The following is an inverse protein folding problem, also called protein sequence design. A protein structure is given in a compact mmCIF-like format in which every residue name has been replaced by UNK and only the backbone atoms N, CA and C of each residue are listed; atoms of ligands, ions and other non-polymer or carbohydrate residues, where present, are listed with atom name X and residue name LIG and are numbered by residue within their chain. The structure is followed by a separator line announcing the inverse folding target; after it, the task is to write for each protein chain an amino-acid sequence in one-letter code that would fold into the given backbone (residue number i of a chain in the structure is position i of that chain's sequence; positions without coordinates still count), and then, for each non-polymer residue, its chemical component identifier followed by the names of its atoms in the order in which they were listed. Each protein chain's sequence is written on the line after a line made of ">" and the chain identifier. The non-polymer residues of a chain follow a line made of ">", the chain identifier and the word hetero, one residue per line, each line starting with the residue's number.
data_IF_052844948381
#
_entry.id   IF_052844948381
#
_cell.length_a   1.000
_cell.length_b   1.000
_cell.length_c   1.000
_cell.angle_alpha   90.00
_cell.angle_beta   90.00
_cell.angle_gamma   90.00
#
_symmetry.space_group_name_H-M   'P 1'
#
loop_
_entity.id
_entity.type
_entity.pdbx_description
1 polymer ?
#
# COMPACT_ATOMS: atom_id res chain seq x y z
N UNK A 1 -30.07 8.54 -21.35
CA UNK A 1 -29.21 8.39 -20.55
C UNK A 1 -28.09 6.92 -20.96
N UNK A 2 -27.56 6.44 -20.34
CA UNK A 2 -26.63 5.14 -20.02
C UNK A 2 -26.13 4.49 -18.97
N UNK A 3 -26.77 3.47 -18.33
CA UNK A 3 -26.01 2.82 -17.34
C UNK A 3 -24.69 2.04 -17.20
N UNK A 4 -24.40 1.86 -16.27
CA UNK A 4 -22.80 1.20 -16.51
C UNK A 4 -22.81 0.58 -15.05
N UNK A 5 -24.12 0.85 -14.19
CA UNK A 5 -23.83 0.31 -13.01
C UNK A 5 -23.91 -1.33 -12.05
N UNK A 6 -23.63 -1.37 -11.30
CA UNK A 6 -23.61 -2.78 -10.74
C UNK A 6 -24.32 -2.54 -9.60
N UNK A 7 -25.56 -2.96 -9.12
CA UNK A 7 -26.54 -3.18 -7.93
C UNK A 7 -26.89 -4.07 -7.40
N UNK A 8 -26.09 -4.38 -6.20
CA UNK A 8 -26.72 -5.75 -6.00
C UNK A 8 -28.20 -6.12 -5.10
N UNK A 9 -28.95 -4.40 -4.39
CA UNK A 9 -29.96 -5.26 -4.00
C UNK A 9 -31.09 -3.67 -4.37
N UNK A 10 -31.13 -3.34 -5.64
CA UNK A 10 -31.56 -2.39 -6.38
C UNK A 10 -32.11 -2.64 -7.45
N UNK A 11 -32.72 -1.74 -8.45
CA UNK A 11 -33.25 -1.68 -9.41
C UNK A 11 -31.98 -0.93 -10.80
N UNK A 12 -31.15 -1.67 -11.47
CA UNK A 12 -30.39 -1.51 -12.45
C UNK A 12 -29.86 0.75 -12.99
N UNK A 13 -31.58 1.01 -12.85
CA UNK A 13 -31.46 2.31 -13.29
C UNK A 13 -32.75 2.71 -12.74
N UNK A 14 -34.28 2.27 -12.51
CA UNK A 14 -35.22 3.41 -11.70
C UNK A 14 -35.57 2.33 -10.53
N UNK A 15 -35.53 3.06 -9.70
CA UNK A 15 -36.45 1.82 -7.99
C UNK A 15 -37.51 2.13 -7.97
N UNK A 16 -38.24 3.30 -8.84
CA UNK A 16 -39.81 3.47 -8.15
C UNK A 16 -40.83 2.90 -8.97
N UNK A 17 -42.21 2.58 -8.43
CA UNK A 17 -43.29 2.13 -9.00
C UNK A 17 -43.92 2.89 -9.85
N UNK A 18 -43.68 4.00 -9.56
CA UNK A 18 -44.31 5.41 -10.41
C UNK A 18 -44.35 4.90 -12.22
N UNK A 19 -43.08 4.22 -11.91
CA UNK A 19 -42.95 3.55 -13.85
C UNK A 19 -44.50 3.34 -14.08
N UNK A 20 -45.03 2.19 -13.06
CA UNK A 20 -45.79 1.15 -14.16
C UNK A 20 -47.02 1.69 -13.68
N UNK A 21 -47.11 3.06 -12.60
CA UNK A 21 -48.37 3.75 -12.29
C UNK A 21 -49.37 4.06 -13.60
N UNK A 22 -50.76 4.05 -13.06
CA UNK A 22 -51.58 4.73 -13.93
C UNK A 22 -51.31 4.45 -15.75
N UNK A 23 -50.61 3.24 -15.61
CA UNK A 23 -50.32 2.92 -17.29
C UNK A 23 -48.93 3.81 -17.59
N UNK A 24 -48.38 4.34 -16.64
CA UNK A 24 -46.82 4.80 -17.19
C UNK A 24 -47.31 6.59 -17.86
N UNK A 25 -48.54 7.14 -17.45
CA UNK A 25 -48.63 8.18 -18.26
C UNK A 25 -47.53 9.79 -17.90
N UNK A 26 -46.97 9.38 -16.95
CA UNK A 26 -46.05 10.35 -16.92
C UNK A 26 -44.62 10.19 -17.22
N UNK A 27 -44.55 8.99 -17.48
CA UNK A 27 -42.75 7.96 -17.41
C UNK A 27 -42.67 7.76 -18.59
N UNK A 28 -43.84 7.63 -19.67
CA UNK A 28 -43.48 6.73 -21.06
C UNK A 28 -42.34 7.21 -22.16
N UNK A 29 -42.41 8.35 -21.87
CA UNK A 29 -41.99 9.48 -23.22
C UNK A 29 -39.98 9.30 -22.83
N UNK A 30 -39.43 9.04 -21.72
CA UNK A 30 -38.61 9.45 -21.38
C UNK A 30 -37.64 7.90 -21.21
N UNK A 31 -38.59 6.88 -20.89
CA UNK A 31 -37.97 5.43 -21.35
C UNK A 31 -37.01 5.28 -22.19
N UNK A 32 -37.28 5.42 -23.35
CA UNK A 32 -37.04 4.52 -24.69
C UNK A 32 -35.51 5.63 -24.80
N UNK A 33 -35.61 6.46 -24.35
CA UNK A 33 -33.88 7.15 -24.31
C UNK A 33 -33.11 6.67 -23.57
N UNK A 34 -33.24 5.79 -22.42
CA UNK A 34 -32.41 5.04 -21.47
C UNK A 34 -31.53 3.60 -22.13
N UNK A 35 -30.48 3.49 -22.04
CA UNK A 35 -29.98 2.23 -22.15
C UNK A 35 -29.07 1.95 -21.40
N UNK A 36 -29.26 0.57 -20.60
CA UNK A 36 -28.30 -0.14 -20.31
C UNK A 36 -27.22 -1.25 -20.76
N UNK A 37 -26.15 -1.35 -20.50
CA UNK A 37 -25.07 -1.55 -21.12
C UNK A 37 -24.76 -2.92 -20.46
N UNK A 38 -24.83 -4.67 -21.70
CA UNK A 38 -25.22 -5.84 -20.96
C UNK A 38 -23.83 -6.31 -20.88
N UNK A 39 -23.65 -6.75 -19.76
CA UNK A 39 -22.23 -7.47 -19.51
C UNK A 39 -22.11 -6.58 -18.38
N UNK A 40 -22.20 -5.24 -18.17
CA UNK A 40 -21.34 -3.97 -17.16
C UNK A 40 -22.27 -3.62 -16.24
N UNK A 41 -23.50 -3.88 -16.73
CA UNK A 41 -24.58 -3.10 -15.95
C UNK A 41 -25.19 -4.59 -15.07
N UNK A 42 -26.01 -4.34 -13.89
CA UNK A 42 -25.90 -5.23 -13.27
C UNK A 42 -26.86 -4.78 -11.98
N UNK A 43 -28.64 -5.61 -12.23
CA UNK A 43 -29.18 -5.09 -10.96
C UNK A 43 -31.00 -5.62 -11.08
N UNK A 44 -31.97 -5.60 -10.36
CA UNK A 44 -33.28 -5.83 -10.58
C UNK A 44 -34.00 -4.97 -12.24
N UNK A 45 -34.82 -5.92 -12.51
CA UNK A 45 -35.54 -4.92 -13.60
C UNK A 45 -36.62 -5.64 -13.51
N UNK A 46 -37.48 -5.28 -12.48
CA UNK A 46 -38.58 -5.05 -11.40
C UNK A 46 -39.80 -4.77 -12.20
N UNK A 47 -39.69 -3.62 -12.60
CA UNK A 47 -40.64 -2.87 -13.06
C UNK A 47 -41.59 -3.35 -14.51
N UNK A 48 -42.68 -3.14 -14.95
CA UNK A 48 -42.97 -4.07 -16.52
C UNK A 48 -42.38 -3.04 -17.53
N UNK A 49 -42.77 -1.48 -17.73
CA UNK A 49 -42.40 -0.22 -18.44
C UNK A 49 -40.97 -0.71 -18.31
N UNK A 50 -39.91 -0.81 -17.59
CA UNK A 50 -38.26 -0.59 -17.29
C UNK A 50 -37.78 -1.60 -18.30
N UNK A 51 -38.23 -2.82 -17.78
CA UNK A 51 -38.04 -4.47 -18.76
C UNK A 51 -38.44 -3.67 -20.59
N UNK A 52 -39.49 -3.40 -20.52
CA UNK A 52 -40.26 -3.37 -22.28
C UNK A 52 -39.26 -2.01 -22.79
N UNK A 53 -39.05 -0.99 -22.14
CA UNK A 53 -38.46 0.04 -22.77
C UNK A 53 -37.23 0.78 -22.59
N UNK A 54 -36.27 0.45 -21.51
CA UNK A 54 -34.88 0.46 -21.34
C UNK A 54 -34.43 -0.59 -22.28
N UNK A 55 -33.46 -0.48 -23.37
CA UNK A 55 -32.77 -1.40 -24.23
C UNK A 55 -31.49 -1.58 -23.71
N UNK A 56 -31.41 -2.86 -23.78
CA UNK A 56 -29.76 -3.37 -23.48
C UNK A 56 -28.97 -2.85 -24.77
N UNK A 57 -27.54 -2.46 -24.71
CA UNK A 57 -26.73 -1.96 -25.46
C UNK A 57 -25.01 -2.85 -25.68
N UNK A 58 -24.29 -2.57 -26.21
CA UNK A 58 -23.38 -3.27 -26.16
C UNK A 58 -22.63 -2.24 -25.80
N UNK A 59 -21.29 -2.89 -24.85
CA UNK A 59 -20.25 -1.84 -24.71
C UNK A 59 -19.59 -0.70 -25.86
N UNK A 60 -19.40 -1.45 -27.09
CA UNK A 60 -18.98 -0.55 -28.20
C UNK A 60 -20.00 0.27 -28.45
N UNK A 61 -21.26 0.45 -28.34
CA UNK A 61 -21.92 1.02 -29.18
C UNK A 61 -22.38 1.86 -27.90
N UNK A 62 -21.92 1.74 -26.41
CA UNK A 62 -22.08 2.37 -25.29
C UNK A 62 -21.16 3.68 -25.00
N UNK A 63 -19.88 2.72 -25.82
CA UNK A 63 -18.55 3.89 -25.85
C UNK A 63 -18.83 5.16 -27.14
N UNK A 64 -19.28 4.75 -28.28
CA UNK A 64 -19.96 5.39 -28.69
C UNK A 64 -21.06 6.38 -28.65
N UNK A 65 -21.61 6.25 -27.69
CA UNK A 65 -22.53 7.34 -27.24
C UNK A 65 -21.68 8.57 -26.11
N UNK A 66 -21.13 7.21 -25.37
CA UNK A 66 -20.43 8.26 -24.15
C UNK A 66 -19.19 9.38 -25.07
N UNK A 67 -18.65 8.84 -26.20
CA UNK A 67 -17.58 10.01 -26.88
C UNK A 67 -18.52 10.84 -27.96
N UNK A 68 -19.29 10.56 -28.23
CA UNK A 68 -20.65 11.88 -28.90
C UNK A 68 -21.11 12.90 -27.42
N UNK A 69 -21.05 12.38 -26.16
CA UNK A 69 -21.70 13.38 -25.11
C UNK A 69 -20.57 14.30 -24.83
N UNK A 70 -19.32 14.25 -25.41
CA UNK A 70 -18.08 15.55 -25.65
C UNK A 70 -17.43 15.37 -23.84
N UNK A 71 -18.22 14.40 -23.22
CA UNK A 71 -17.61 14.06 -21.27
C UNK A 71 -15.99 14.18 -21.86
N UNK A 72 -14.61 15.12 -21.23
CA UNK A 72 -13.36 15.40 -20.86
C UNK A 72 -13.27 14.71 -19.47
N UNK A 73 -14.11 14.27 -18.97
CA UNK A 73 -13.84 13.30 -17.58
C UNK A 73 -12.92 12.47 -17.64
N UNK A 74 -12.96 11.58 -18.76
CA UNK A 74 -12.23 10.37 -18.95
C UNK A 74 -10.63 10.73 -19.43
N UNK A 75 -10.57 11.94 -19.88
CA UNK A 75 -9.01 12.57 -20.02
C UNK A 75 -8.39 13.56 -19.02
N UNK A 76 -9.16 13.12 -17.92
CA UNK A 76 -8.03 14.01 -16.71
C UNK A 76 -7.08 13.12 -16.72
N UNK A 77 -6.02 13.48 -16.88
CA UNK A 77 -4.55 12.77 -16.32
C UNK A 77 -4.01 13.21 -15.02
N UNK A 78 -4.12 12.20 -13.73
CA UNK A 78 -3.51 12.81 -12.39
C UNK A 78 -1.98 13.41 -12.84
N UNK A 79 -1.66 14.36 -12.56
CA UNK A 79 -0.52 15.08 -12.38
C UNK A 79 0.32 14.23 -11.12
N UNK A 80 1.29 13.76 -11.02
CA UNK A 80 1.97 14.04 -9.61
C UNK A 80 1.61 14.95 -8.87
N UNK A 81 1.25 14.88 -7.60
CA UNK A 81 1.59 15.94 -6.81
C UNK A 81 3.16 16.61 -6.76
N UNK A 82 3.13 18.49 -7.03
CA UNK A 82 4.07 18.96 -6.83
C UNK A 82 5.32 18.76 -5.77
N UNK A 83 4.74 17.83 -4.95
CA UNK A 83 5.48 17.53 -3.54
C UNK A 83 6.29 16.67 -3.62
N UNK A 84 5.93 15.35 -4.55
CA UNK A 84 7.15 14.57 -4.85
C UNK A 84 7.99 15.20 -5.73
N UNK A 85 7.85 16.11 -6.49
CA UNK A 85 9.17 16.67 -7.17
C UNK A 85 9.54 17.83 -6.55
N UNK A 86 8.84 18.56 -5.34
CA UNK A 86 9.71 19.09 -4.51
C UNK A 86 10.72 18.11 -3.54
N UNK A 87 10.17 17.27 -2.98
CA UNK A 87 10.82 15.75 -2.31
C UNK A 87 11.95 15.85 -2.69
N UNK A 88 12.84 16.08 -3.72
CA UNK A 88 13.50 15.59 -4.48
C UNK A 88 13.56 13.90 -4.42
N UNK A 89 12.35 13.13 -4.81
CA UNK A 89 12.37 11.80 -4.95
C UNK A 89 12.79 11.54 -6.34
N UNK A 90 14.58 11.88 -6.24
CA UNK A 90 15.03 11.31 -6.98
C UNK A 90 14.44 9.66 -7.44
N UNK A 91 13.69 9.07 -8.81
CA UNK A 91 13.35 7.76 -8.77
C UNK A 91 14.22 6.77 -8.03
N UNK A 92 13.63 6.00 -7.87
CA UNK A 92 14.76 4.59 -6.74
C UNK A 92 15.83 4.42 -7.63
N UNK A 93 15.42 3.82 -9.23
CA UNK A 93 16.25 3.69 -10.27
C UNK A 93 17.40 4.93 -10.49
N UNK A 94 17.50 6.30 -9.94
CA UNK A 94 18.34 6.94 -10.09
C UNK A 94 19.25 7.81 -8.78
N UNK A 95 18.81 6.85 -7.59
CA UNK A 95 19.28 7.01 -6.12
C UNK A 95 20.98 6.83 -6.57
N UNK A 96 21.68 6.14 -6.90
CA UNK A 96 22.97 5.99 -6.92
C UNK A 96 24.15 6.31 -8.12
N UNK A 97 23.32 6.60 -9.03
CA UNK A 97 23.83 6.91 -10.25
C UNK A 97 24.55 8.10 -10.38
N UNK A 98 24.59 8.80 -9.61
CA UNK A 98 25.60 10.12 -9.44
C UNK A 98 26.85 9.78 -8.59
N UNK A 99 26.46 9.16 -7.40
CA UNK A 99 27.64 8.12 -6.68
C UNK A 99 28.88 7.99 -7.30
N UNK A 100 29.86 8.42 -6.77
CA UNK A 100 31.46 7.89 -7.33
C UNK A 100 31.08 5.75 -7.40
N UNK A 101 32.16 5.81 -8.32
CA UNK A 101 32.10 4.12 -8.96
C UNK A 101 30.96 3.28 -8.62
N UNK A 102 29.81 4.12 -8.90
CA UNK A 102 28.59 3.28 -9.51
C UNK A 102 28.82 2.58 -10.83
N UNK A 103 28.10 0.95 -10.35
CA UNK A 103 28.15 0.17 -11.67
C UNK A 103 26.85 -0.49 -11.86
N UNK A 104 26.00 0.38 -13.16
CA UNK A 104 25.36 -0.29 -13.63
C UNK A 104 24.41 -1.48 -13.36
N UNK A 105 25.35 -2.57 -13.39
CA UNK A 105 25.17 -4.11 -13.19
C UNK A 105 25.02 -4.22 -11.88
N UNK A 106 25.17 -3.52 -10.72
CA UNK A 106 24.98 -3.31 -9.39
C UNK A 106 24.57 -2.60 -8.36
N UNK A 107 23.57 -1.79 -9.10
CA UNK A 107 22.34 -0.92 -9.06
C UNK A 107 21.31 -1.82 -7.85
N UNK A 108 20.88 -3.27 -7.96
CA UNK A 108 20.51 -3.56 -7.14
C UNK A 108 20.79 -3.90 -6.15
N UNK A 109 21.81 -4.55 -5.76
CA UNK A 109 23.06 -5.02 -4.91
C UNK A 109 23.07 -3.64 -3.65
N UNK A 110 23.42 -2.09 -4.51
CA UNK A 110 23.38 -0.84 -3.82
C UNK A 110 22.04 -0.73 -2.80
N UNK A 111 20.98 -1.15 -3.74
CA UNK A 111 19.56 -1.08 -2.91
C UNK A 111 19.28 -1.69 -1.44
N UNK A 112 20.31 -3.26 -2.20
CA UNK A 112 19.53 -4.44 -0.79
C UNK A 112 20.79 -3.91 -0.24
N UNK A 113 21.36 -3.44 0.42
CA UNK A 113 22.95 -3.18 0.92
C UNK A 113 22.06 -2.08 2.10
N UNK A 114 21.58 -0.74 1.22
CA UNK A 114 21.07 0.14 2.05
C UNK A 114 19.95 -0.26 3.04
N UNK A 115 19.04 -1.34 2.94
CA UNK A 115 18.35 -2.06 3.34
C UNK A 115 18.69 -2.87 4.76
N UNK A 116 20.41 -2.96 4.72
CA UNK A 116 20.44 -3.40 5.90
C UNK A 116 21.58 -2.03 6.74
N UNK A 117 21.40 -1.06 5.86
CA UNK A 117 22.55 -0.12 6.42
C UNK A 117 21.65 1.33 6.16
N UNK A 118 20.87 1.77 6.84
CA UNK A 118 19.66 2.96 6.75
C UNK A 118 20.28 4.29 6.99
N UNK A 119 21.35 4.16 7.74
CA UNK A 119 21.58 5.40 8.16
C UNK A 119 23.12 5.74 7.52
N UNK A 120 23.61 4.90 6.44
CA UNK A 120 24.75 5.18 6.00
C UNK A 120 25.03 6.40 4.82
N UNK A 121 26.07 6.43 4.34
CA UNK A 121 25.72 7.38 3.35
C UNK A 121 26.10 6.72 1.78
N UNK A 122 25.65 7.14 0.98
CA UNK A 122 25.84 6.07 -0.64
C UNK A 122 27.04 5.96 -0.71
N UNK A 123 28.14 6.58 -0.95
CA UNK A 123 29.52 6.49 -1.37
C UNK A 123 29.85 5.34 -0.72
N UNK A 124 29.16 4.66 0.70
CA UNK A 124 29.83 3.80 1.45
C UNK A 124 28.95 2.07 0.99
N UNK A 125 27.95 2.36 0.60
CA UNK A 125 26.88 1.58 0.21
C UNK A 125 27.31 0.92 -0.99
N UNK A 126 27.93 1.98 -1.82
CA UNK A 126 27.86 1.70 -3.29
C UNK A 126 29.26 1.02 -3.53
N UNK A 127 30.40 1.30 -2.42
CA UNK A 127 31.81 0.45 -2.21
C UNK A 127 31.80 -0.69 -1.57
N UNK A 128 30.72 -1.04 -0.97
CA UNK A 128 30.17 -2.22 0.05
C UNK A 128 29.51 -3.01 -1.15
N UNK A 129 28.66 -2.34 -2.07
CA UNK A 129 27.88 -3.58 -3.03
C UNK A 129 28.39 -3.73 -4.10
N UNK A 130 29.70 -2.71 -4.25
CA UNK A 130 30.31 -3.58 -5.52
C UNK A 130 31.67 -4.41 -4.68
N UNK A 131 31.97 -4.90 -3.96
CA UNK A 131 32.88 -5.90 -2.77
C UNK A 131 31.94 -6.97 -3.12
N UNK A 132 30.91 -7.06 -3.22
CA UNK A 132 29.79 -8.21 -2.94
C UNK A 132 29.70 -9.74 -4.00
N UNK A 133 30.14 -10.79 -3.34
CA UNK A 133 30.39 -12.07 -4.38
C UNK A 133 29.31 -11.91 -5.49
N UNK A 134 29.23 -11.89 -6.98
CA UNK A 134 28.28 -11.97 -7.57
C UNK A 134 27.71 -12.65 -7.66
N UNK A 135 27.94 -13.99 -7.34
CA UNK A 135 26.46 -15.07 -6.82
C UNK A 135 25.77 -14.69 -5.50
N UNK A 136 25.89 -13.61 -4.66
CA UNK A 136 25.45 -13.50 -3.63
C UNK A 136 24.21 -13.17 -3.54
N UNK A 137 22.93 -13.63 -3.08
CA UNK A 137 21.39 -13.64 -3.14
C UNK A 137 21.40 -11.63 -3.01
N UNK A 138 22.15 -11.53 -2.44
CA UNK A 138 21.82 -10.08 -2.00
C UNK A 138 22.46 -8.99 -3.39
N UNK A 139 23.61 -9.51 -4.17
CA UNK A 139 23.65 -8.91 -5.62
C UNK A 139 22.42 -9.19 -6.86
N UNK A 140 21.64 -10.11 -6.67
CA UNK A 140 20.68 -10.84 -7.79
C UNK A 140 19.24 -10.87 -7.08
N UNK A 141 19.02 -10.61 -5.92
CA UNK A 141 17.45 -10.77 -5.69
C UNK A 141 17.01 -9.52 -4.94
N UNK A 142 15.89 -8.92 -5.02
CA UNK A 142 15.62 -7.79 -4.46
C UNK A 142 15.10 -8.55 -3.17
N UNK A 143 15.56 -7.28 -2.05
CA UNK A 143 15.04 -7.20 -0.50
C UNK A 143 14.06 -5.88 -0.32
N UNK A 144 12.81 -7.37 0.04
CA UNK A 144 11.87 -6.24 0.77
C UNK A 144 12.25 -5.72 1.79
N UNK A 145 12.57 -6.60 2.99
CA UNK A 145 13.17 -6.16 4.37
C UNK A 145 13.83 -7.08 5.04
N UNK A 146 14.59 -6.50 5.95
CA UNK A 146 15.72 -7.47 6.79
C UNK A 146 15.48 -7.06 8.50
N UNK A 147 15.23 -8.39 9.27
CA UNK A 147 14.61 -7.99 10.30
C UNK A 147 15.36 -9.11 11.65
N UNK A 148 15.88 -8.61 12.83
CA UNK A 148 16.57 -8.83 13.53
C UNK A 148 16.12 -9.87 14.36
N UNK A 149 16.93 -11.41 14.82
CA UNK A 149 16.23 -12.49 15.31
C UNK A 149 17.20 -12.64 16.52
N UNK A 150 16.83 -13.44 17.40
CA UNK A 150 17.06 -13.72 18.26
C UNK A 150 16.53 -14.75 19.11
N UNK A 151 17.07 -16.49 18.83
CA UNK A 151 16.85 -17.80 19.46
C UNK A 151 15.17 -18.02 18.66
N UNK A 152 15.22 -17.47 17.52
CA UNK A 152 13.77 -18.22 16.44
C UNK A 152 12.97 -17.04 16.26
N UNK A 153 12.76 -16.15 16.93
CA UNK A 153 11.85 -14.90 17.55
C UNK A 153 12.49 -13.67 16.70
N UNK A 154 11.39 -13.01 15.92
CA UNK A 154 11.68 -11.84 15.29
C UNK A 154 11.91 -10.50 16.84
N UNK A 155 13.35 -9.94 16.51
CA UNK A 155 13.19 -8.55 17.30
C UNK A 155 12.83 -7.55 16.56
N UNK A 156 12.14 -6.84 17.78
CA UNK A 156 11.48 -5.67 16.78
C UNK A 156 11.60 -4.27 17.63
N UNK A 157 12.66 -4.64 18.66
CA UNK A 157 13.67 -3.37 19.51
C UNK A 157 14.53 -3.39 19.30
N UNK A 158 15.35 -2.61 20.44
CA UNK A 158 16.66 -2.81 20.07
C UNK A 158 17.39 -3.50 21.60
N UNK A 159 16.97 -5.24 21.30
CA UNK A 159 17.08 -5.99 22.48
C UNK A 159 18.18 -6.38 21.42
N UNK A 160 19.89 -7.39 21.92
CA UNK A 160 20.04 -7.86 21.07
C UNK A 160 20.13 -9.29 20.33
N UNK A 161 20.55 -9.56 19.07
CA UNK A 161 20.32 -10.40 18.44
C UNK A 161 21.45 -11.41 17.45
N UNK A 162 21.02 -12.56 17.59
CA UNK A 162 22.21 -13.50 17.18
C UNK A 162 22.13 -13.89 15.34
N UNK A 163 20.76 -13.53 14.68
CA UNK A 163 20.47 -13.29 13.19
C UNK A 163 20.04 -12.30 12.37
N UNK A 164 19.98 -12.60 11.43
CA UNK A 164 18.76 -11.65 10.29
C UNK A 164 18.16 -12.33 9.47
N UNK A 165 17.21 -12.15 9.32
CA UNK A 165 16.38 -12.75 8.28
C UNK A 165 16.13 -11.82 7.43
N UNK A 166 16.58 -12.04 5.99
CA UNK A 166 16.72 -11.40 4.87
C UNK A 166 15.45 -11.56 3.66
N UNK A 167 14.28 -11.27 3.53
CA UNK A 167 12.98 -11.33 3.29
C UNK A 167 13.07 -10.47 1.69
N UNK A 168 12.93 -11.74 0.38
CA UNK A 168 13.05 -11.46 -0.65
C UNK A 168 11.97 -11.16 -1.63
N UNK A 169 12.03 -10.62 -2.77
CA UNK A 169 10.60 -10.31 -3.60
C UNK A 169 10.00 -11.53 -4.35
N UNK A 170 11.16 -12.28 -4.31
CA UNK A 170 10.63 -14.30 -4.92
C UNK A 170 10.07 -14.68 -4.03
N UNK A 171 9.57 -14.21 -2.57
CA UNK A 171 9.20 -15.06 -1.21
C UNK A 171 10.07 -15.67 -0.68
N UNK A 172 11.55 -15.71 -1.10
CA UNK A 172 12.60 -16.64 -0.27
C UNK A 172 12.70 -15.96 0.61
N UNK A 173 13.92 -16.67 1.71
CA UNK A 173 14.19 -16.32 2.57
C UNK A 173 15.64 -16.64 3.54
N UNK A 174 16.63 -15.60 3.49
CA UNK A 174 17.45 -16.41 4.21
C UNK A 174 18.30 -16.14 5.08
N UNK A 175 18.52 -16.83 6.29
CA UNK A 175 18.91 -16.35 7.77
C UNK A 175 20.65 -15.92 7.49
N UNK A 176 21.07 -15.26 8.35
CA UNK A 176 22.24 -14.97 8.48
C UNK A 176 22.72 -14.43 9.47
N UNK A 177 24.04 -15.21 10.38
CA UNK A 177 24.19 -14.89 11.61
C UNK A 177 24.59 -13.53 11.59
N UNK A 178 24.93 -12.75 13.02
CA UNK A 178 25.44 -11.78 13.00
C UNK A 178 26.20 -12.04 14.52
N UNK A 179 26.95 -10.96 14.35
CA UNK A 179 28.08 -10.40 15.80
C UNK A 179 27.38 -9.18 16.41
N UNK A 180 27.42 -8.93 17.51
CA UNK A 180 27.36 -7.59 17.68
C UNK A 180 28.65 -6.72 17.83
N UNK A 181 28.45 -5.34 16.92
CA UNK A 181 29.93 -4.13 17.26
C UNK A 181 29.58 -4.03 18.08
N UNK A 182 31.07 -4.51 18.86
CA UNK A 182 31.17 -3.43 20.62
C UNK A 182 31.88 -2.19 20.50
N UNK A 183 32.78 -1.71 19.01
CA UNK A 183 33.44 -0.74 18.90
C UNK A 183 32.57 -0.19 17.75
N UNK A 184 31.10 0.35 17.77
CA UNK A 184 30.28 1.49 16.77
C UNK A 184 30.85 2.71 17.36
N UNK A 185 30.81 3.19 16.51
CA UNK A 185 31.56 4.80 16.57
C UNK A 185 30.05 5.56 16.16
N UNK A 186 28.96 5.03 16.08
CA UNK A 186 28.09 5.97 16.56
C UNK A 186 26.76 5.38 17.29
N UNK A 187 27.26 5.36 18.41
CA UNK A 187 26.24 5.23 19.86
C UNK A 187 24.97 5.16 19.70
N UNK A 188 24.27 6.45 18.60
CA UNK A 188 23.07 6.30 19.02
C UNK A 188 22.58 4.89 17.76
N UNK A 189 23.66 4.49 17.50
CA UNK A 189 22.89 3.47 16.20
C UNK A 189 23.33 2.00 17.01
N UNK A 190 22.64 0.65 16.90
CA UNK A 190 23.27 -0.13 16.64
C UNK A 190 24.00 -1.15 15.74
N UNK A 191 24.76 -1.54 15.73
CA UNK A 191 25.69 -2.58 14.63
C UNK A 191 25.73 -3.57 14.88
N UNK A 192 26.02 -4.83 14.14
CA UNK A 192 26.52 -5.79 13.32
C UNK A 192 26.96 -6.48 12.81
N UNK A 193 28.27 -6.77 12.55
CA UNK A 193 28.93 -7.61 11.90
C UNK A 193 28.28 -8.78 11.10
N UNK A 194 27.83 -9.21 9.92
CA UNK A 194 27.10 -10.28 9.43
C UNK A 194 27.98 -10.80 8.86
N UNK A 195 27.93 -12.29 8.92
CA UNK A 195 28.95 -13.24 8.83
C UNK A 195 29.04 -13.79 7.38
N UNK A 196 29.97 -13.86 6.23
CA UNK A 196 30.01 -13.75 5.58
C UNK A 196 29.96 -12.38 4.36
N UNK A 197 29.69 -11.72 4.63
CA UNK A 197 29.37 -10.13 3.84
C UNK A 197 30.71 -9.45 4.01
N UNK A 198 31.80 -9.60 4.94
CA UNK A 198 33.14 -8.64 4.82
C UNK A 198 32.30 -7.83 5.47
N UNK A 199 32.78 -6.68 5.13
CA UNK A 199 32.90 -5.08 5.90
C UNK A 199 31.08 -4.60 6.10
N UNK A 200 30.31 -5.01 5.36
CA UNK A 200 28.78 -5.01 5.65
C UNK A 200 28.32 -5.66 7.30
N UNK A 201 27.69 -4.16 7.48
CA UNK A 201 27.21 -4.61 9.08
C UNK A 201 25.38 -4.34 8.65
N UNK A 202 24.84 -5.05 9.79
CA UNK A 202 23.42 -4.61 9.75
C UNK A 202 22.88 -3.83 11.09
N UNK A 203 22.58 -2.79 10.52
CA UNK A 203 22.12 -1.86 11.67
C UNK A 203 20.31 -1.21 11.59
N UNK A 204 19.56 -2.08 12.58
CA UNK A 204 18.25 -2.06 12.99
C UNK A 204 17.78 -0.30 12.21
N UNK A 205 16.46 -0.26 11.45
CA UNK A 205 16.20 1.46 11.20
C UNK A 205 15.71 2.02 12.36
N UNK A 206 16.22 1.78 13.45
CA UNK A 206 16.02 2.45 14.58
C UNK A 206 17.11 3.01 15.85
N UNK A 207 17.13 4.49 15.99
CA UNK A 207 17.85 4.85 17.02
C UNK A 207 17.73 4.66 18.39
N UNK A 208 19.11 4.34 19.32
CA UNK A 208 18.84 4.53 20.44
C UNK A 208 18.24 5.79 21.20
N UNK A 209 17.25 5.62 21.91
CA UNK A 209 16.26 6.56 22.79
C UNK A 209 15.91 5.96 23.45
N UNK A 210 16.16 7.18 24.76
CA UNK A 210 15.02 6.43 26.24
C UNK A 210 14.10 6.58 25.68
N UNK A 211 13.03 5.69 26.00
CA UNK A 211 10.90 6.18 25.73
C UNK A 211 11.17 5.78 27.17
N UNK A 212 11.26 5.07 28.03
CA UNK A 212 10.38 4.88 29.09
C UNK A 212 9.00 5.54 29.57
N UNK A 213 9.59 6.99 29.39
CA UNK A 213 8.44 8.37 29.99
C UNK A 213 7.23 7.98 28.73
N UNK A 214 7.75 8.04 27.71
CA UNK A 214 6.40 7.89 26.67
C UNK A 214 5.57 6.48 26.49
N UNK A 215 6.60 5.68 27.15
CA UNK A 215 6.06 4.14 27.24
C UNK A 215 5.37 4.12 28.04
N UNK A 216 5.56 4.62 29.41
CA UNK A 216 4.98 4.83 31.29
C UNK A 216 3.74 5.44 30.90
N UNK A 217 3.75 7.08 29.91
CA UNK A 217 2.45 7.66 30.04
C UNK A 217 1.67 7.38 29.02
N UNK A 218 1.89 6.71 27.93
CA UNK A 218 0.84 6.07 27.15
C UNK A 218 0.66 4.84 27.56
N UNK A 219 0.86 3.94 27.93
CA UNK A 219 0.63 2.57 29.06
C UNK A 219 -0.63 3.06 29.89
N UNK A 220 -0.43 3.88 30.71
CA UNK A 220 -1.33 4.63 31.85
C UNK A 220 -2.71 5.17 30.91
N UNK A 221 -2.22 5.99 29.74
CA UNK A 221 -3.15 6.77 29.06
C UNK A 221 -4.28 5.54 28.23
N UNK A 222 -3.31 4.05 27.92
CA UNK A 222 -4.37 3.46 27.54
C UNK A 222 -4.90 2.63 28.13
N UNK A 223 -4.25 2.48 29.25
CA UNK A 223 -4.96 0.93 30.51
C UNK A 223 -6.36 1.88 31.07
N UNK A 224 -6.51 3.08 30.95
CA UNK A 224 -7.52 3.55 31.13
C UNK A 224 -8.63 3.38 30.24
N UNK A 225 -8.36 2.81 28.43
CA UNK A 225 -9.59 2.77 28.18
C UNK A 225 -10.05 1.51 28.08
N UNK A 226 -11.97 1.58 28.53
CA UNK A 226 -12.90 0.76 28.38
C UNK A 226 -13.50 0.40 26.99
N UNK A 227 -13.32 -0.61 26.51
CA UNK A 227 -14.38 -1.20 25.20
C UNK A 227 -15.52 0.02 24.95
N UNK A 228 -16.47 -0.62 25.99
CA UNK A 228 -17.48 0.03 26.46
C UNK A 228 -17.77 1.93 26.98
N UNK A 229 -16.84 2.81 26.80
CA UNK A 229 -16.85 4.16 27.58
C UNK A 229 -17.28 4.84 26.04
N UNK A 230 -17.61 6.10 26.69
CA UNK A 230 -18.32 7.05 25.74
C UNK A 230 -17.08 7.83 24.54
N UNK A 231 -16.45 7.67 24.99
CA UNK A 231 -14.76 8.52 23.98
C UNK A 231 -14.81 7.24 22.91
N UNK A 232 -15.14 5.61 23.11
CA UNK A 232 -14.68 5.31 21.92
C UNK A 232 -16.03 5.09 21.26
N UNK A 233 -16.78 5.16 21.94
CA UNK A 233 -18.48 5.34 20.91
C UNK A 233 -18.51 6.28 19.72
N UNK A 234 -18.00 7.50 20.47
CA UNK A 234 -17.98 8.85 19.71
C UNK A 234 -16.57 8.67 18.27
N UNK A 235 -15.68 8.13 18.80
CA UNK A 235 -14.72 7.21 17.70
C UNK A 235 -15.11 6.82 16.92
N UNK A 236 -16.07 5.56 16.66
CA UNK A 236 -16.45 4.44 16.17
C UNK A 236 -18.18 5.03 15.58
N UNK A 237 -18.23 6.26 15.78
CA UNK A 237 -19.19 6.95 14.37
C UNK A 237 -20.14 6.00 13.89
N UNK A 238 -21.22 6.45 14.69
CA UNK A 238 -22.57 5.86 14.61
C UNK A 238 -23.38 4.24 14.53
N UNK A 239 -23.17 3.88 16.44
CA UNK A 239 -24.00 3.15 16.46
C UNK A 239 -24.89 3.46 17.67
N UNK A 240 -26.22 3.27 17.41
CA UNK A 240 -26.93 4.45 18.66
C UNK A 240 -27.41 3.04 19.72
N UNK A 241 -27.02 1.77 20.17
CA UNK A 241 -27.68 0.55 21.05
C UNK A 241 -26.38 -0.01 21.25
N UNK A 242 -26.23 -0.02 22.50
CA UNK A 242 -25.49 -1.44 23.07
C UNK A 242 -25.17 -2.79 22.82
N UNK A 243 -26.21 -3.46 22.47
CA UNK A 243 -26.50 -4.47 21.97
C UNK A 243 -25.51 -4.75 20.69
N UNK A 244 -25.44 -3.55 19.53
CA UNK A 244 -24.14 -3.45 18.82
C UNK A 244 -23.49 -4.21 18.68
N UNK A 245 -22.43 -4.74 20.06
CA UNK A 245 -21.29 -5.04 20.37
C UNK A 245 -21.43 -6.43 20.88
N UNK A 246 -22.34 -7.46 20.43
CA UNK A 246 -22.36 -8.73 21.01
C UNK A 246 -22.65 -9.18 19.18
#
# INVERSE_FOLDING_TARGET
>A
NISMMRVENGEEFFGSSDLDYDGGYFTNGWLERNFVVKGVSSGKHSYKRSRDKIKEISQDEANKRIANFGLTADKYEINEPVVNRLNRLTRREDEYKSTQDYKSERDLAYRNIEKLQPFYNKEWIVNQGNKLAEDSNLAKKEVLSVTGMKDGQFVTDLSDIDKIMVHYADGTKEEMDVTKNTDSKVQQVREYSVSGLGDVVYTPNMVVKNRDKLIADVKSQLSSVELISQEVRDLMSRRDKPAENT
#
